data_IF_718834943937
#
_entry.id   IF_718834943937
#
_cell.length_a   1.000
_cell.length_b   1.000
_cell.length_c   1.000
_cell.angle_alpha   90.00
_cell.angle_beta   90.00
_cell.angle_gamma   90.00
#
_symmetry.space_group_name_H-M   'P 1'
#
loop_
_entity.id
_entity.type
_entity.pdbx_description
1 polymer ?
#
# COMPACT_ATOMS: atom_id res chain seq x y z
N UNK A 1 2.72 -22.82 -11.52
CA UNK A 1 2.74 -21.70 -10.93
C UNK A 1 4.63 -21.87 -10.20
N UNK A 2 5.20 -22.66 -10.63
CA UNK A 2 7.14 -22.82 -10.17
C UNK A 2 7.67 -21.27 -11.11
N UNK A 3 7.16 -21.71 -12.48
CA UNK A 3 7.76 -20.72 -13.57
C UNK A 3 7.05 -19.30 -13.00
N UNK A 4 6.25 -18.80 -12.89
CA UNK A 4 5.40 -17.83 -12.19
C UNK A 4 5.96 -17.13 -11.00
N UNK A 5 6.65 -18.09 -10.06
CA UNK A 5 7.07 -18.11 -8.70
C UNK A 5 8.57 -17.77 -9.26
N UNK A 6 9.69 -18.46 -9.73
CA UNK A 6 10.40 -18.08 -10.51
C UNK A 6 10.59 -16.50 -11.06
N UNK A 7 10.08 -16.29 -11.88
CA UNK A 7 9.95 -15.01 -12.90
C UNK A 7 9.76 -14.11 -11.55
N UNK A 8 8.82 -13.96 -10.62
CA UNK A 8 8.76 -12.92 -9.69
C UNK A 8 9.92 -12.88 -8.56
N UNK A 9 10.67 -14.42 -8.32
CA UNK A 9 11.35 -14.20 -7.50
C UNK A 9 12.69 -13.27 -8.18
N UNK A 10 12.99 -13.50 -9.93
CA UNK A 10 13.70 -12.59 -10.28
C UNK A 10 13.27 -11.10 -10.32
N UNK A 11 12.29 -10.11 -10.71
CA UNK A 11 11.49 -9.28 -10.71
C UNK A 11 12.46 -8.19 -10.15
N UNK A 12 12.76 -7.15 -11.04
CA UNK A 12 12.59 -6.03 -10.24
C UNK A 12 12.14 -5.12 -9.40
N UNK A 13 11.06 -6.00 -8.95
CA UNK A 13 10.37 -4.86 -7.78
C UNK A 13 9.98 -6.04 -7.01
N UNK A 14 10.46 -7.15 -6.62
CA UNK A 14 10.59 -7.74 -5.65
C UNK A 14 11.52 -7.36 -5.00
N UNK A 15 11.21 -6.84 -3.68
CA UNK A 15 11.66 -6.43 -2.69
C UNK A 15 12.30 -7.60 -1.59
N UNK A 16 13.45 -7.67 -1.84
CA UNK A 16 14.67 -8.64 -1.25
C UNK A 16 15.01 -8.19 0.36
N UNK A 17 13.93 -7.94 1.15
CA UNK A 17 14.72 -7.90 2.43
C UNK A 17 14.49 -9.06 3.37
N UNK A 18 15.35 -9.60 4.06
CA UNK A 18 15.40 -10.28 5.06
C UNK A 18 14.61 -10.59 5.95
N UNK A 19 14.89 -9.00 6.76
CA UNK A 19 13.61 -8.89 8.07
C UNK A 19 12.72 -8.42 7.96
N UNK A 20 12.36 -7.93 6.65
CA UNK A 20 10.98 -7.64 6.27
C UNK A 20 9.99 -9.02 5.73
N UNK A 21 10.74 -9.88 5.21
CA UNK A 21 10.47 -11.15 4.91
C UNK A 21 10.23 -12.09 6.14
N UNK A 22 11.24 -11.93 7.16
CA UNK A 22 10.95 -12.45 8.88
C UNK A 22 10.00 -12.23 9.50
N UNK A 23 9.40 -11.01 9.59
CA UNK A 23 8.60 -10.06 10.01
C UNK A 23 6.72 -10.76 9.55
N UNK A 24 6.62 -11.06 8.31
CA UNK A 24 5.59 -11.22 6.88
C UNK A 24 5.73 -13.05 7.83
N UNK A 25 6.86 -14.07 8.02
CA UNK A 25 6.63 -15.27 8.30
C UNK A 25 6.25 -15.44 9.58
N UNK A 26 6.53 -14.49 10.50
CA UNK A 26 6.31 -14.58 11.54
C UNK A 26 4.33 -14.54 11.77
N UNK A 27 4.10 -13.21 11.08
CA UNK A 27 2.71 -12.68 11.27
C UNK A 27 2.10 -14.39 10.69
N UNK A 28 2.30 -14.98 9.71
CA UNK A 28 1.99 -15.81 8.89
C UNK A 28 2.03 -17.53 9.51
N UNK A 29 3.11 -17.79 10.83
CA UNK A 29 3.39 -18.57 11.47
C UNK A 29 2.65 -18.36 12.77
N UNK A 30 1.92 -17.12 12.99
CA UNK A 30 1.15 -17.19 14.18
C UNK A 30 -0.22 -17.48 14.00
N UNK A 31 -0.92 -16.59 12.66
CA UNK A 31 -1.88 -17.00 12.01
C UNK A 31 -2.37 -18.30 11.82
N UNK A 32 -1.59 -19.47 11.01
CA UNK A 32 -1.79 -20.67 10.41
C UNK A 32 -0.58 -21.45 10.42
N UNK A 33 -0.36 -21.60 12.06
CA UNK A 33 1.14 -22.83 12.28
C UNK A 33 0.97 -24.14 11.90
N UNK A 34 -0.03 -24.64 11.72
CA UNK A 34 0.10 -25.49 10.34
C UNK A 34 0.37 -25.74 9.24
N UNK A 35 0.25 -24.30 8.15
CA UNK A 35 0.26 -24.51 7.03
C UNK A 35 1.79 -23.59 7.05
N UNK A 36 2.25 -23.12 8.02
CA UNK A 36 3.90 -21.68 7.81
C UNK A 36 4.73 -22.74 6.87
N UNK A 37 5.34 -23.31 6.75
CA UNK A 37 6.22 -24.54 6.21
C UNK A 37 5.09 -23.94 4.37
N UNK A 38 4.75 -24.69 4.16
CA UNK A 38 3.80 -24.24 3.22
C UNK A 38 4.04 -22.82 2.60
N UNK A 39 4.15 -22.33 2.96
CA UNK A 39 3.97 -20.66 2.71
C UNK A 39 5.10 -20.03 2.40
N UNK A 40 5.28 -19.50 0.84
CA UNK A 40 6.62 -18.63 0.64
C UNK A 40 5.92 -17.15 0.51
N UNK A 41 6.17 -16.97 1.00
CA UNK A 41 5.90 -14.99 0.70
C UNK A 41 7.25 -14.31 0.22
N UNK A 42 6.75 -13.28 -0.79
CA UNK A 42 7.40 -12.44 -1.31
C UNK A 42 6.65 -11.11 -1.93
N UNK A 43 7.48 -10.21 -1.48
CA UNK A 43 6.83 -8.57 -1.21
C UNK A 43 7.23 -7.78 -2.75
N UNK A 44 6.30 -7.40 -2.93
CA UNK A 44 6.23 -6.85 -4.35
C UNK A 44 6.16 -5.13 -4.04
N UNK A 45 6.87 -4.63 -4.69
CA UNK A 45 7.15 -3.16 -4.75
C UNK A 45 5.90 -2.54 -5.72
N UNK A 46 4.80 -2.07 -5.27
CA UNK A 46 4.08 -1.60 -6.14
C UNK A 46 3.28 -0.54 -5.26
N UNK A 47 2.90 0.74 -5.55
CA UNK A 47 1.62 1.16 -4.23
C UNK A 47 0.06 0.67 -4.50
N UNK A 48 0.05 0.06 -5.40
CA UNK A 48 -1.47 -0.86 -5.27
C UNK A 48 -1.62 -1.13 -3.88
N UNK A 49 -2.82 -1.15 -3.60
CA UNK A 49 -3.43 -1.88 -2.62
C UNK A 49 -3.58 -3.48 -2.16
N UNK A 50 -3.00 -4.69 -2.59
CA UNK A 50 -3.12 -5.80 -2.11
C UNK A 50 -2.43 -6.99 -1.54
N UNK A 51 -3.13 -8.18 -1.47
CA UNK A 51 -2.30 -9.48 -1.16
C UNK A 51 -2.66 -10.44 -2.09
N UNK A 52 -2.05 -11.53 -2.10
CA UNK A 52 -2.91 -12.66 -2.95
C UNK A 52 -2.11 -13.79 -2.58
N UNK A 53 -2.66 -14.94 -2.66
CA UNK A 53 -2.10 -16.54 -2.60
C UNK A 53 -2.92 -17.41 -3.05
N UNK A 54 -1.13 -18.09 -4.01
CA UNK A 54 -1.59 -19.11 -4.94
C UNK A 54 -1.69 -20.46 -4.76
N UNK A 55 -2.41 -21.20 -5.56
CA UNK A 55 -2.70 -22.72 -4.74
C UNK A 55 -1.52 -23.62 -4.38
N UNK A 56 -0.57 -23.19 -5.17
CA UNK A 56 1.26 -23.80 -4.16
C UNK A 56 1.34 -23.36 -2.88
N UNK A 57 0.92 -22.10 -2.59
CA UNK A 57 1.53 -21.84 -1.41
C UNK A 57 2.18 -20.20 -1.50
N UNK A 58 2.63 -19.82 -2.76
CA UNK A 58 2.95 -18.54 -2.63
C UNK A 58 2.16 -17.41 -2.89
N UNK A 59 2.41 -17.04 -1.43
CA UNK A 59 2.00 -15.37 -1.17
C UNK A 59 2.20 -14.40 -2.03
N UNK A 60 1.61 -13.47 -2.63
CA UNK A 60 2.14 -11.98 -2.67
C UNK A 60 1.99 -10.96 -1.62
N UNK A 61 2.31 -9.89 -1.02
CA UNK A 61 2.72 -8.60 -0.23
C UNK A 61 2.97 -7.98 -0.88
N UNK A 62 1.72 -6.65 -1.11
CA UNK A 62 2.10 -6.28 -1.96
C UNK A 62 2.62 -4.39 -1.31
N UNK A 63 3.66 -3.24 -1.68
CA UNK A 63 4.21 -2.58 -0.56
C UNK A 63 2.84 -1.68 -0.65
N UNK A 64 1.81 -1.41 -1.35
CA UNK A 64 0.61 -0.45 -0.66
C UNK A 64 -0.36 -0.68 0.03
N UNK A 65 -0.07 -1.99 0.30
CA UNK A 65 -0.67 -2.75 1.28
C UNK A 65 -0.04 -2.16 2.89
N UNK A 66 1.08 -2.77 2.65
CA UNK A 66 1.30 -2.24 3.65
C UNK A 66 2.07 -0.86 4.04
N UNK A 67 1.63 0.42 3.07
CA UNK A 67 2.05 1.39 3.01
C UNK A 67 0.74 1.87 3.99
N UNK A 68 -0.56 1.18 4.04
CA UNK A 68 -2.15 1.63 4.15
C UNK A 68 -2.41 1.06 5.31
N UNK A 69 -1.64 0.28 5.71
CA UNK A 69 -2.25 -0.95 7.06
C UNK A 69 -1.43 0.21 8.18
N UNK A 70 -1.87 0.28 9.36
CA UNK A 70 -1.82 1.14 10.04
C UNK A 70 -1.03 0.66 11.67
N UNK A 71 -1.22 -1.00 11.61
CA UNK A 71 -1.03 -1.88 12.24
C UNK A 71 -0.80 -3.28 11.81
N UNK A 72 -0.02 -4.04 13.20
CA UNK A 72 0.59 -5.30 13.08
C UNK A 72 -0.88 -6.23 12.07
N UNK A 73 -2.22 -5.84 13.26
CA UNK A 73 -3.33 -6.71 13.33
C UNK A 73 -4.07 -6.37 11.86
N UNK A 74 -3.90 -5.02 11.40
CA UNK A 74 -4.56 -4.35 9.84
C UNK A 74 -3.76 -5.65 8.89
N UNK A 75 -2.64 -5.63 9.06
CA UNK A 75 -2.04 -6.24 7.90
C UNK A 75 -2.38 -8.05 7.82
N UNK A 76 -2.19 -8.31 9.04
CA UNK A 76 -2.76 -9.49 9.59
C UNK A 76 -4.05 -9.82 9.34
N UNK A 77 -4.74 -8.91 9.26
CA UNK A 77 -6.34 -9.44 8.77
C UNK A 77 -6.58 -9.46 7.42
N UNK A 78 -5.50 -8.65 6.47
CA UNK A 78 -5.68 -9.24 5.31
C UNK A 78 -4.82 -10.62 4.65
N UNK A 79 -3.66 -10.89 5.68
CA UNK A 79 -3.48 -11.85 5.37
C UNK A 79 -3.95 -13.23 6.01
N UNK A 80 -4.97 -12.98 6.65
CA UNK A 80 -5.88 -14.09 7.67
C UNK A 80 -6.91 -14.51 6.19
N UNK A 81 -7.12 -13.46 5.65
CA UNK A 81 -8.25 -13.19 4.45
C UNK A 81 -7.79 -14.31 3.44
N UNK A 82 -6.39 -13.59 3.55
CA UNK A 82 -6.49 -14.76 1.64
C UNK A 82 -5.54 -16.36 1.98
N UNK A 83 -4.89 -16.31 3.49
CA UNK A 83 -4.99 -17.82 4.43
C UNK A 83 -6.07 -19.06 3.82
N UNK A 84 -7.25 -18.31 4.72
CA UNK A 84 -8.82 -18.42 3.95
C UNK A 84 -8.91 -18.76 2.63
N UNK A 85 -8.60 -18.26 2.04
CA UNK A 85 -8.96 -18.55 0.35
C UNK A 85 -7.69 -19.60 0.25
N UNK A 86 -7.21 -19.82 0.79
CA UNK A 86 -6.15 -21.10 0.56
C UNK A 86 -6.31 -22.58 1.12
N UNK A 87 -6.50 -22.56 2.64
CA UNK A 87 -7.69 -23.44 3.36
C UNK A 87 -8.46 -23.88 2.71
N UNK A 88 -9.27 -22.95 1.91
CA UNK A 88 -10.68 -23.78 1.38
C UNK A 88 -10.56 -23.78 0.26
N UNK A 89 -9.22 -23.35 -0.68
CA UNK A 89 -9.09 -23.91 -1.76
C UNK A 89 -9.59 -23.32 -2.97
N UNK A 90 -10.40 -22.54 -2.68
CA UNK A 90 -11.08 -21.27 -3.72
C UNK A 90 -10.54 -21.25 -4.73
N UNK A 91 -9.10 -20.85 -4.51
CA UNK A 91 -8.39 -20.70 -5.85
C UNK A 91 -8.55 -21.62 -6.74
N UNK A 92 -8.20 -23.18 -6.39
CA UNK A 92 -8.17 -24.34 -6.99
C UNK A 92 -9.61 -24.85 -7.48
N UNK A 93 -10.79 -24.59 -6.19
CA UNK A 93 -12.15 -24.44 -7.43
C UNK A 93 -12.40 -23.61 -8.85
N UNK A 94 -11.58 -22.24 -8.59
CA UNK A 94 -12.07 -21.28 -9.35
C UNK A 94 -10.93 -21.78 -11.05
N UNK A 95 -10.28 -22.80 -10.45
CA UNK A 95 -9.15 -22.98 -11.74
C UNK A 95 -9.67 -24.08 -12.62
N UNK A 96 -10.70 -25.09 -11.58
CA UNK A 96 -11.81 -25.80 -12.76
C UNK A 96 -12.80 -25.72 -13.55
N UNK A 97 -13.23 -24.22 -12.89
CA UNK A 97 -14.44 -23.20 -13.42
C UNK A 97 -13.74 -22.52 -15.13
N UNK A 98 -12.30 -22.87 -15.22
CA UNK A 98 -11.42 -22.00 -16.40
C UNK A 98 -12.01 -23.21 -17.10
N UNK A 99 -12.30 -23.08 -18.48
CA UNK A 99 -12.56 -24.23 -19.73
C UNK A 99 -12.00 -24.23 -20.75
N UNK A 100 -11.07 -23.28 -20.97
CA UNK A 100 -9.82 -23.20 -21.94
C UNK A 100 -8.20 -22.96 -21.62
N UNK A 101 -7.94 -23.40 -22.56
CA UNK A 101 -6.57 -23.28 -22.28
C UNK A 101 -5.81 -22.37 -22.25
N UNK A 102 -6.18 -21.27 -23.19
CA UNK A 102 -5.91 -19.80 -22.61
C UNK A 102 -6.21 -19.38 -21.77
N UNK A 103 -6.99 -19.09 -21.41
CA UNK A 103 -7.56 -18.42 -20.22
C UNK A 103 -7.12 -18.99 -19.01
N UNK A 104 -6.74 -20.40 -19.09
CA UNK A 104 -5.96 -21.25 -18.09
C UNK A 104 -4.82 -20.22 -18.06
N UNK A 105 -3.85 -20.37 -19.33
CA UNK A 105 -2.36 -19.80 -19.26
C UNK A 105 -2.36 -18.16 -18.82
N UNK A 106 -3.90 -17.19 -18.83
CA UNK A 106 -3.86 -16.19 -18.64
C UNK A 106 -4.08 -15.65 -17.32
N UNK A 107 -4.72 -16.73 -16.73
CA UNK A 107 -5.33 -16.82 -14.77
C UNK A 107 -3.63 -17.35 -14.43
N UNK A 108 -2.99 -18.27 -15.02
CA UNK A 108 -1.79 -18.23 -13.93
C UNK A 108 -0.53 -17.59 -14.31
N UNK A 109 -0.99 -16.76 -15.59
CA UNK A 109 0.03 -15.69 -15.67
C UNK A 109 0.22 -14.23 -15.20
N UNK A 110 -1.24 -14.47 -14.13
CA UNK A 110 -1.61 -12.55 -13.13
C UNK A 110 -0.84 -13.15 -12.08
N UNK A 111 -0.32 -14.10 -11.59
CA UNK A 111 0.53 -14.41 -10.58
C UNK A 111 1.59 -14.56 -10.52
N UNK A 112 2.22 -14.20 -11.95
CA UNK A 112 3.49 -13.78 -12.31
C UNK A 112 3.49 -12.17 -13.08
N UNK A 113 2.53 -11.66 -13.23
CA UNK A 113 2.54 -10.18 -13.26
C UNK A 113 2.95 -9.64 -12.03
N UNK A 114 4.42 -8.81 -12.89
CA UNK A 114 4.77 -7.65 -11.44
C UNK A 114 5.25 -6.26 -12.51
N UNK A 115 4.88 -5.82 -12.30
CA UNK A 115 5.16 -4.16 -12.60
C UNK A 115 4.11 -3.84 -14.28
N UNK A 116 2.98 -4.68 -14.29
CA UNK A 116 2.28 -4.09 -15.82
C UNK A 116 0.89 -3.78 -14.69
N UNK A 117 0.90 -2.70 -14.02
CA UNK A 117 -0.37 -2.23 -13.26
C UNK A 117 -1.24 -1.65 -14.82
N UNK A 118 -1.13 -1.08 -15.07
CA UNK A 118 -2.23 -0.62 -16.64
C UNK A 118 -3.41 -1.60 -16.93
N UNK A 119 -3.06 -2.81 -16.92
CA UNK A 119 -4.28 -4.12 -17.75
C UNK A 119 -4.93 -4.78 -16.42
N UNK A 120 -4.58 -4.40 -15.12
CA UNK A 120 -4.74 -5.29 -14.07
C UNK A 120 -6.54 -5.36 -13.48
N UNK A 121 -7.12 -4.44 -13.89
CA UNK A 121 -8.41 -4.17 -13.40
C UNK A 121 -9.75 -5.13 -13.96
N UNK A 122 -9.16 -5.20 -15.21
CA UNK A 122 -10.10 -6.51 -16.64
C UNK A 122 -9.96 -7.94 -16.35
N UNK A 123 -8.45 -7.79 -16.08
CA UNK A 123 -8.04 -8.75 -16.26
C UNK A 123 -8.19 -9.71 -14.63
N UNK A 124 -8.17 -8.96 -13.69
CA UNK A 124 -8.23 -9.54 -12.00
C UNK A 124 -9.86 -9.86 -12.32
N UNK A 125 -10.87 -8.92 -12.95
CA UNK A 125 -12.19 -8.93 -12.41
C UNK A 125 -12.81 -10.52 -12.70
N UNK A 126 -12.00 -10.75 -13.99
CA UNK A 126 -12.46 -12.56 -14.85
C UNK A 126 -11.88 -13.29 -13.63
N UNK A 127 -11.21 -13.27 -12.76
CA UNK A 127 -10.80 -14.14 -11.55
C UNK A 127 -11.92 -13.43 -9.90
N UNK A 128 -12.59 -12.95 -10.08
CA UNK A 128 -12.91 -12.64 -8.70
C UNK A 128 -13.58 -13.87 -7.88
N UNK A 129 -13.51 -13.84 -6.83
CA UNK A 129 -14.01 -14.88 -6.18
C UNK A 129 -15.80 -14.69 -5.33
N UNK A 130 -16.37 -15.76 -5.64
CA UNK A 130 -17.62 -15.39 -5.03
C UNK A 130 -18.41 -15.16 -4.08
N UNK A 131 -19.30 -14.31 -3.25
CA UNK A 131 -19.89 -14.13 -2.46
C UNK A 131 -19.41 -14.88 -1.02
N UNK A 132 -20.06 -15.87 -1.99
CA UNK A 132 -19.76 -17.30 -0.43
C UNK A 132 -18.01 -17.91 -0.47
N UNK A 133 -17.60 -17.41 -1.28
CA UNK A 133 -16.20 -17.76 -1.14
C UNK A 133 -15.37 -16.66 -0.25
N UNK A 134 -15.91 -15.66 -0.38
CA UNK A 134 -15.52 -14.41 0.29
C UNK A 134 -15.73 -14.33 2.04
N UNK A 135 -17.09 -14.48 1.79
CA UNK A 135 -18.04 -15.04 3.14
C UNK A 135 -16.77 -16.03 4.69
N UNK A 136 -16.93 -17.19 3.34
CA UNK A 136 -15.79 -18.00 4.12
C UNK A 136 -14.86 -17.81 4.84
N UNK A 137 -14.11 -16.85 3.51
CA UNK A 137 -12.73 -16.56 3.74
C UNK A 137 -12.63 -15.66 5.24
N UNK A 138 -13.94 -14.37 5.03
CA UNK A 138 -13.84 -13.09 5.93
C UNK A 138 -13.96 -14.17 7.37
N UNK A 139 -14.34 -15.37 7.68
CA UNK A 139 -14.75 -16.61 8.85
C UNK A 139 -14.12 -17.04 9.26
N UNK A 140 -13.67 -17.87 8.12
CA UNK A 140 -11.70 -17.99 8.23
C UNK A 140 -10.86 -17.37 9.22
N UNK A 141 -10.69 -16.16 8.61
CA UNK A 141 -9.58 -15.36 8.32
C UNK A 141 -9.39 -14.44 10.25
N UNK A 142 -11.11 -14.54 10.49
CA UNK A 142 -11.36 -14.05 11.18
C UNK A 142 -11.08 -15.01 12.50
N UNK A 143 -11.14 -16.26 12.67
CA UNK A 143 -10.92 -17.17 13.80
C UNK A 143 -9.26 -17.25 13.32
N UNK A 144 -8.90 -17.04 12.78
CA UNK A 144 -7.13 -17.33 12.40
C UNK A 144 -6.61 -16.09 14.20
N UNK A 145 -7.24 -14.84 13.03
CA UNK A 145 -6.92 -13.70 13.70
C UNK A 145 -7.27 -13.79 14.97
N UNK A 146 -8.35 -14.02 15.97
CA UNK A 146 -8.59 -14.83 17.21
C UNK A 146 -7.94 -15.33 18.28
N UNK A 147 -7.26 -17.12 17.36
CA UNK A 147 -6.34 -17.52 17.77
C UNK A 147 -4.89 -17.12 17.68
N UNK A 148 -4.27 -16.22 17.02
CA UNK A 148 -3.13 -15.73 17.19
C UNK A 148 -3.36 -14.04 18.36
N UNK A 149 -3.92 -14.00 19.12
CA UNK A 149 -4.65 -13.06 19.60
C UNK A 149 -4.16 -11.24 19.16
N UNK A 150 -4.87 -11.13 17.77
CA UNK A 150 -5.01 -10.25 17.46
C UNK A 150 -6.14 -9.65 17.15
N UNK A 151 -6.63 -7.82 17.18
CA UNK A 151 -7.68 -7.29 17.52
C UNK A 151 -8.39 -7.33 16.24
N UNK A 152 -9.37 -8.50 16.33
CA UNK A 152 -10.83 -8.80 14.77
C UNK A 152 -10.94 -7.46 14.65
N UNK A 153 -11.19 -6.33 15.53
CA UNK A 153 -11.98 -5.13 15.13
C UNK A 153 -11.17 -4.42 13.85
N UNK A 154 -9.62 -4.35 13.91
CA UNK A 154 -8.86 -3.83 12.43
C UNK A 154 -9.41 -4.35 11.11
N UNK A 155 -9.55 -5.57 11.19
CA UNK A 155 -10.35 -6.28 9.63
C UNK A 155 -11.46 -5.19 9.54
N UNK A 156 -12.19 -4.69 10.17
CA UNK A 156 -13.49 -3.75 9.97
C UNK A 156 -12.35 -2.25 9.36
N UNK A 157 -11.58 -2.29 10.04
CA UNK A 157 -11.05 -0.36 9.61
C UNK A 157 -10.24 -0.47 8.79
N UNK A 158 -9.64 -2.03 7.60
CA UNK A 158 -9.04 -1.81 7.16
C UNK A 158 -10.09 -2.19 5.85
N UNK A 159 -11.30 -2.25 5.93
CA UNK A 159 -12.19 -2.01 4.98
C UNK A 159 -12.94 -0.65 5.00
N UNK A 160 -13.10 0.11 5.97
CA UNK A 160 -13.64 1.35 6.34
C UNK A 160 -12.41 2.45 5.55
N UNK A 161 -10.96 2.14 5.79
CA UNK A 161 -10.23 2.82 5.15
C UNK A 161 -10.20 2.69 4.01
N UNK A 162 -10.35 1.56 2.85
CA UNK A 162 -9.96 1.12 1.64
C UNK A 162 -11.63 2.17 0.66
N UNK A 163 -12.36 1.86 1.59
CA UNK A 163 -13.93 2.53 0.91
C UNK A 163 -13.74 3.95 0.91
N UNK A 164 -12.91 4.57 2.13
CA UNK A 164 -12.51 6.22 1.90
C UNK A 164 -11.89 6.34 0.65
N UNK A 165 -11.03 6.08 0.57
CA UNK A 165 -9.64 6.12 -0.47
C UNK A 165 -11.15 5.50 -1.87
N UNK A 166 -11.38 4.91 -2.37
CA UNK A 166 -12.13 4.50 -3.87
C UNK A 166 -13.61 5.17 -3.61
N UNK A 167 -13.71 5.93 -2.69
CA UNK A 167 -15.04 6.91 -2.81
C UNK A 167 -14.96 7.94 -3.02
N UNK A 168 -13.61 8.66 -2.82
CA UNK A 168 -13.49 9.63 -3.57
C UNK A 168 -13.47 10.51 -4.24
N UNK A 169 -13.41 9.35 -5.24
CA UNK A 169 -13.01 9.37 -7.29
C UNK A 169 -13.87 9.16 -7.34
N UNK A 170 -15.26 9.19 -6.73
CA UNK A 170 -16.17 8.59 -7.61
C UNK A 170 -16.20 7.77 -8.82
N UNK A 171 -18.35 7.54 -9.36
CA UNK A 171 -18.56 6.79 -10.50
C UNK A 171 -18.41 4.98 -10.10
N UNK A 172 -19.55 3.70 -11.02
CA UNK A 172 -20.18 2.96 -10.84
C UNK A 172 -19.08 1.90 -10.46
N UNK A 173 -17.89 2.58 -11.34
CA UNK A 173 -16.39 1.28 -11.03
C UNK A 173 -15.53 1.00 -10.27
N UNK A 174 -16.00 1.79 -9.23
CA UNK A 174 -15.35 1.22 -8.18
C UNK A 174 -14.01 -0.36 -8.27
N UNK A 175 -14.83 -1.13 -8.63
CA UNK A 175 -14.44 -2.54 -8.47
C UNK A 175 -13.19 -2.59 -9.60
N UNK A 176 -13.40 -1.71 -10.80
CA UNK A 176 -12.13 -1.93 -11.89
C UNK A 176 -10.79 -1.14 -11.69
N UNK A 177 -10.84 0.03 -10.33
CA UNK A 177 -9.52 0.85 -9.90
C UNK A 177 -9.14 0.08 -8.97
N UNK A 178 -9.50 -0.78 -7.97
CA UNK A 178 -8.82 -1.30 -7.00
C UNK A 178 -8.63 -2.64 -7.24
N UNK A 179 -7.34 -3.57 -7.56
CA UNK A 179 -6.82 -4.37 -7.76
C UNK A 179 -7.62 -5.82 -6.57
N UNK A 180 -7.74 -4.87 -5.24
CA UNK A 180 -8.18 -6.03 -4.28
C UNK A 180 -9.56 -5.68 -4.60
N UNK A 181 -10.59 -5.47 -4.60
CA UNK A 181 -11.88 -5.13 -5.43
C UNK A 181 -12.12 -5.75 -6.32
N UNK A 182 -11.51 -6.03 -7.16
CA UNK A 182 -11.20 -6.80 -8.61
C UNK A 182 -11.12 -8.08 -8.20
N UNK A 183 -10.24 -8.56 -7.85
CA UNK A 183 -10.68 -10.39 -7.38
C UNK A 183 -11.01 -10.38 -6.13
N UNK A 184 -11.67 -9.19 -4.96
CA UNK A 184 -12.09 -9.74 -3.54
C UNK A 184 -13.77 -8.62 -3.84
N UNK A 185 -14.65 -9.08 -4.48
CA UNK A 185 -16.17 -8.37 -5.21
C UNK A 185 -16.02 -7.46 -3.61
N UNK A 186 -17.09 -6.54 -3.29
CA UNK A 186 -17.23 -6.35 -2.54
C UNK A 186 -18.77 -6.79 -1.88
N UNK A 187 -19.15 -7.46 -0.28
CA UNK A 187 -19.82 -7.41 0.05
C UNK A 187 -20.49 -6.72 0.42
N UNK A 188 -22.65 -6.62 0.81
CA UNK A 188 -22.86 -5.75 1.22
C UNK A 188 -22.84 -6.32 2.64
N UNK A 189 -22.72 -4.97 3.44
CA UNK A 189 -22.55 -4.69 4.78
C UNK A 189 -21.21 -5.80 5.74
N UNK A 190 -20.12 -6.01 4.83
CA UNK A 190 -19.03 -7.17 4.77
C UNK A 190 -18.20 -6.47 6.36
N UNK A 191 -18.45 -4.74 6.11
CA UNK A 191 -17.86 -3.93 7.62
C UNK A 191 -18.54 -4.77 8.57
N UNK A 192 -19.87 -4.59 8.86
CA UNK A 192 -20.68 -4.97 10.18
C UNK A 192 -20.40 -6.56 10.36
N UNK A 193 -20.35 -7.36 9.01
CA UNK A 193 -20.18 -8.77 9.46
C UNK A 193 -18.68 -8.97 10.07
N UNK A 194 -17.67 -8.25 9.96
CA UNK A 194 -16.40 -8.67 9.98
C UNK A 194 -16.32 -7.80 11.74
N UNK A 195 -17.24 -6.87 12.19
CA UNK A 195 -17.47 -6.15 13.25
C UNK A 195 -18.45 -6.96 14.35
N UNK A 196 -18.97 -7.88 14.01
CA UNK A 196 -19.40 -9.23 14.77
C UNK A 196 -18.99 -10.18 14.71
N UNK A 197 -18.04 -10.93 14.16
CA UNK A 197 -17.32 -11.84 13.81
C UNK A 197 -16.17 -11.35 15.37
N UNK A 198 -15.53 -10.02 14.93
CA UNK A 198 -14.57 -9.83 16.01
C UNK A 198 -15.25 -9.76 17.49
N UNK A 199 -16.48 -9.68 17.58
CA UNK A 199 -17.10 -9.30 18.80
C UNK A 199 -16.22 -8.26 20.00
N UNK A 200 -16.44 -7.94 21.08
CA UNK A 200 -15.88 -7.24 21.85
C UNK A 200 -14.67 -7.10 22.39
N UNK A 201 -13.89 -8.71 22.39
CA UNK A 201 -12.76 -8.04 22.91
C UNK A 201 -11.79 -7.78 21.85
N UNK A 202 -10.65 -7.31 22.84
CA UNK A 202 -9.70 -6.63 21.89
C UNK A 202 -8.56 -7.36 21.80
N UNK A 203 -7.16 -7.16 21.39
CA UNK A 203 -6.13 -8.03 21.03
C UNK A 203 -5.24 -7.35 20.60
N UNK A 204 -3.75 -7.90 20.67
CA UNK A 204 -2.58 -7.10 20.33
C UNK A 204 -2.91 -6.45 18.63
N UNK A 205 -2.27 -5.34 18.33
CA UNK A 205 -2.36 -3.92 17.37
C UNK A 205 -0.96 -4.20 17.20
N UNK A 206 0.23 -4.55 17.64
CA UNK A 206 1.31 -4.87 16.94
C UNK A 206 2.21 -3.65 16.43
N UNK A 207 1.54 -2.15 16.55
CA UNK A 207 2.19 -1.17 16.08
C UNK A 207 3.58 -0.98 15.86
N UNK A 208 4.14 -0.84 16.77
CA UNK A 208 5.56 -0.57 16.82
C UNK A 208 6.43 -1.88 16.12
N UNK A 209 5.98 -2.53 16.59
CA UNK A 209 6.99 -3.81 15.69
C UNK A 209 6.31 -3.49 14.16
N UNK A 210 5.21 -3.39 13.75
CA UNK A 210 4.99 -3.31 12.15
C UNK A 210 6.03 -1.92 11.78
N UNK A 211 5.35 -0.60 12.48
CA UNK A 211 6.43 0.20 11.94
C UNK A 211 7.60 0.14 11.97
N UNK A 212 8.58 -0.06 12.88
CA UNK A 212 9.74 -1.09 12.60
C UNK A 212 10.20 -1.59 11.52
N UNK A 213 9.22 -2.86 11.29
CA UNK A 213 9.47 -3.77 10.00
C UNK A 213 9.82 -2.82 8.74
N UNK A 214 8.22 -1.24 8.60
CA UNK A 214 7.83 -0.89 7.34
C UNK A 214 9.29 0.31 7.07
N UNK A 215 9.95 0.65 7.95
CA UNK A 215 10.78 2.16 8.44
C UNK A 215 11.74 1.86 7.40
N UNK A 216 12.37 1.13 6.86
CA UNK A 216 13.89 0.72 5.78
C UNK A 216 12.96 1.35 4.18
N UNK A 217 11.77 0.90 4.27
CA UNK A 217 11.20 1.05 2.75
C UNK A 217 9.71 2.21 2.89
N UNK A 218 9.72 2.30 4.11
CA UNK A 218 8.17 3.45 3.77
C UNK A 218 8.56 4.85 3.01
N UNK A 219 9.51 5.46 3.01
CA UNK A 219 9.63 6.87 1.99
C UNK A 219 9.74 6.24 1.35
N UNK A 220 10.69 5.36 0.26
CA UNK A 220 10.03 4.81 -1.26
C UNK A 220 8.93 4.26 -1.42
N UNK A 221 8.37 3.46 -0.51
CA UNK A 221 6.53 3.67 -0.78
C UNK A 221 5.84 5.03 -0.69
N UNK A 222 6.14 5.69 -0.05
CA UNK A 222 5.74 6.77 -0.01
C UNK A 222 5.92 7.66 -1.61
N UNK A 223 6.91 7.63 -2.04
CA UNK A 223 7.27 8.08 -3.46
C UNK A 223 6.63 7.25 -4.51
N UNK A 224 6.32 6.10 -4.05
CA UNK A 224 5.85 4.81 -5.23
C UNK A 224 4.20 5.64 -5.29
N UNK A 225 3.75 6.21 -4.17
CA UNK A 225 2.28 6.59 -4.42
C UNK A 225 1.94 8.30 -4.74
N UNK A 226 2.99 8.47 -4.55
CA UNK A 226 3.20 10.08 -5.18
C UNK A 226 3.39 9.93 -6.74
N UNK A 227 3.84 8.82 -7.14
CA UNK A 227 4.47 8.66 -8.78
C UNK A 227 2.91 7.87 -9.00
N UNK A 228 2.24 7.84 -7.86
CA UNK A 228 1.12 6.96 -8.87
C UNK A 228 -0.45 8.15 -9.61
N UNK A 229 0.08 9.22 -9.16
CA UNK A 229 -0.70 10.34 -10.06
C UNK A 229 -2.47 10.62 -9.24
N UNK A 230 -2.37 9.73 -8.61
CA UNK A 230 -4.36 9.60 -7.87
C UNK A 230 -4.49 10.38 -6.59
N UNK A 231 -4.20 11.57 -6.70
CA UNK A 231 -4.37 12.48 -6.22
C UNK A 231 -5.19 12.69 -4.95
N UNK A 232 -6.49 12.51 -5.24
CA UNK A 232 -7.30 12.72 -4.42
C UNK A 232 -7.53 11.40 -3.94
N UNK A 233 -7.12 10.24 -4.00
CA UNK A 233 -6.88 8.94 -2.96
C UNK A 233 -6.02 9.48 -2.25
N UNK A 234 -4.69 9.65 -2.91
CA UNK A 234 -3.65 10.00 -2.04
C UNK A 234 -4.26 10.88 -1.04
N UNK A 235 -4.69 11.88 -1.05
CA UNK A 235 -4.55 13.15 -0.40
C UNK A 235 -5.15 12.14 1.44
N UNK A 236 -6.68 11.50 0.76
CA UNK A 236 -7.40 10.45 1.77
C UNK A 236 -6.46 9.61 2.68
N UNK A 237 -5.80 8.89 2.04
CA UNK A 237 -4.40 8.34 2.60
C UNK A 237 -3.52 9.28 3.41
N UNK A 238 -3.34 10.18 3.11
CA UNK A 238 -2.40 11.20 4.03
C UNK A 238 -2.88 12.05 4.95
N UNK A 239 -3.68 12.16 4.60
CA UNK A 239 -4.98 13.30 6.07
C UNK A 239 -4.74 11.87 6.88
N UNK A 240 -5.32 10.71 6.40
CA UNK A 240 -5.58 9.69 8.10
C UNK A 240 -4.16 9.52 8.09
N UNK A 241 -2.92 9.55 7.76
CA UNK A 241 -1.52 9.52 7.68
C UNK A 241 -0.97 10.56 9.15
N UNK A 242 -1.07 11.76 8.08
CA UNK A 242 -0.79 13.16 9.72
C UNK A 242 -1.85 13.21 10.44
N UNK A 243 -3.01 12.67 10.48
CA UNK A 243 -4.04 12.77 11.62
C UNK A 243 -3.89 11.59 13.00
N UNK A 244 -2.99 10.49 12.17
CA UNK A 244 -3.17 9.38 13.02
C UNK A 244 -1.86 9.68 13.83
N UNK A 245 -0.57 10.06 13.12
CA UNK A 245 0.86 10.51 13.55
C UNK A 245 0.98 12.37 13.34
N UNK A 246 0.59 12.93 14.28
CA UNK A 246 0.89 14.34 14.55
C UNK A 246 1.98 14.33 14.40
N UNK A 247 2.82 15.18 13.06
CA UNK A 247 4.52 15.33 13.49
C UNK A 247 5.21 14.29 12.63
N UNK A 248 4.52 13.35 11.62
CA UNK A 248 5.25 12.30 10.92
C UNK A 248 5.61 13.42 9.99
N UNK A 249 7.16 13.44 9.85
CA UNK A 249 7.88 14.25 8.77
C UNK A 249 7.70 13.63 7.03
N UNK A 250 7.82 12.29 6.96
CA UNK A 250 7.69 11.95 5.60
C UNK A 250 5.88 11.64 5.39
N UNK A 251 4.96 11.96 6.21
CA UNK A 251 3.21 11.76 5.69
C UNK A 251 3.23 13.38 4.92
N UNK A 252 3.80 14.60 6.17
CA UNK A 252 3.67 15.35 6.12
C UNK A 252 4.22 15.75 4.54
N UNK A 253 5.48 15.71 3.96
CA UNK A 253 6.24 15.75 3.11
C UNK A 253 5.22 14.91 2.21
N UNK A 254 5.27 13.78 1.92
CA UNK A 254 4.08 13.21 0.98
C UNK A 254 2.90 13.73 0.53
N UNK A 255 2.27 14.01 1.51
CA UNK A 255 0.37 15.28 1.73
C UNK A 255 1.18 16.28 0.84
N UNK A 256 2.38 17.39 1.46
CA UNK A 256 2.64 18.50 1.09
C UNK A 256 3.01 18.36 -0.83
N UNK A 257 3.76 17.21 -1.60
CA UNK A 257 4.07 16.73 -2.67
C UNK A 257 2.73 16.77 -3.47
N UNK A 258 1.74 16.14 -2.83
CA UNK A 258 0.64 15.72 -3.50
C UNK A 258 -0.28 17.43 -4.15
N UNK A 259 -0.53 17.90 -3.16
CA UNK A 259 -0.58 19.19 -3.21
C UNK A 259 -0.11 20.05 -4.32
N UNK A 260 1.20 20.16 -4.17
CA UNK A 260 1.83 20.82 -5.26
C UNK A 260 2.36 20.44 -6.50
N UNK A 261 1.63 19.01 -6.45
CA UNK A 261 1.89 18.37 -8.25
C UNK A 261 0.11 18.44 -8.50
N UNK A 262 -0.80 18.03 -7.67
CA UNK A 262 -2.41 18.89 -8.14
C UNK A 262 -2.78 19.84 -8.59
N UNK A 263 -1.98 20.90 -7.87
CA UNK A 263 -2.16 22.60 -8.53
C UNK A 263 -3.47 23.10 -8.10
N UNK A 264 -4.41 22.36 -7.33
CA UNK A 264 -5.53 22.83 -7.34
C UNK A 264 -5.70 24.10 -6.51
N UNK A 265 -7.22 24.74 -6.36
CA UNK A 265 -7.43 25.97 -5.78
C UNK A 265 -7.13 25.77 -4.13
N UNK A 266 -6.18 26.45 -3.23
CA UNK A 266 -5.58 26.37 -2.07
C UNK A 266 -4.47 25.57 -1.92
N UNK A 267 -4.23 24.83 -3.14
CA UNK A 267 -3.11 23.43 -2.91
C UNK A 267 -1.65 24.46 -2.64
N UNK A 268 -1.59 25.05 -3.40
CA UNK A 268 0.47 25.61 -3.00
C UNK A 268 0.13 26.16 -1.69
N UNK A 269 -0.82 26.79 -1.11
CA UNK A 269 -1.03 27.17 0.16
C UNK A 269 -0.53 26.10 1.45
N UNK A 270 -1.41 24.42 1.12
CA UNK A 270 -1.77 23.48 1.80
C UNK A 270 -0.25 22.88 1.47
N UNK A 271 0.29 22.97 0.30
CA UNK A 271 1.79 22.37 -0.25
C UNK A 271 2.84 23.33 0.91
N UNK A 272 2.79 24.29 1.35
CA UNK A 272 4.09 25.18 1.75
C UNK A 272 3.17 25.08 2.97
N UNK A 273 2.43 24.85 3.81
CA UNK A 273 2.34 24.66 5.64
C UNK A 273 3.00 23.20 5.89
N UNK A 274 2.58 22.14 4.99
CA UNK A 274 2.87 20.87 5.12
C UNK A 274 4.10 20.59 4.88
N UNK A 275 5.01 20.80 3.72
CA UNK A 275 6.43 21.17 3.18
C UNK A 275 7.50 21.86 4.18
N UNK A 276 7.01 23.45 4.90
CA UNK A 276 7.44 23.66 6.05
C UNK A 276 7.45 22.75 7.24
N UNK A 277 6.33 22.54 7.75
CA UNK A 277 6.61 21.38 8.58
C UNK A 277 7.03 20.03 9.07
N UNK A 278 7.18 19.55 7.52
CA UNK A 278 8.01 18.50 7.16
C UNK A 278 9.54 18.87 7.50
N UNK A 279 9.96 20.21 6.89
CA UNK A 279 11.33 20.26 7.14
C UNK A 279 11.67 20.45 8.12
N UNK A 280 10.83 21.05 9.10
CA UNK A 280 10.95 21.36 10.84
C UNK A 280 11.14 20.33 11.39
N UNK A 281 10.79 18.95 11.73
CA UNK A 281 10.94 18.03 11.91
C UNK A 281 12.65 17.27 11.83
N UNK A 282 13.14 16.73 13.19
CA UNK A 282 14.03 15.82 13.18
C UNK A 282 14.68 14.96 12.30
N UNK A 283 13.60 14.46 11.80
CA UNK A 283 13.74 13.12 11.04
C UNK A 283 12.91 13.80 9.37
N UNK A 284 13.06 14.84 9.01
CA UNK A 284 12.84 15.28 7.67
C UNK A 284 13.36 14.62 6.91
N UNK A 285 12.13 14.13 5.86
CA UNK A 285 12.95 13.78 4.49
C UNK A 285 13.82 14.56 3.91
N UNK A 286 15.16 14.53 2.94
CA UNK A 286 16.11 15.36 2.53
C UNK A 286 15.34 15.72 1.28
N UNK A 287 14.68 15.03 0.43
CA UNK A 287 13.44 15.09 -0.70
C UNK A 287 12.11 16.26 -0.14
N UNK A 288 12.46 16.91 1.32
CA UNK A 288 11.01 18.07 0.99
C UNK A 288 11.73 19.01 1.37
N UNK A 289 12.80 19.37 1.35
CA UNK A 289 13.67 20.48 1.29
C UNK A 289 13.45 21.00 -0.46
N UNK A 290 13.71 19.96 -1.10
CA UNK A 290 13.56 20.05 -3.02
C UNK A 290 12.28 20.70 -3.14
N UNK A 291 10.95 20.07 -2.58
CA UNK A 291 9.43 20.13 -2.47
C UNK A 291 9.32 21.00 -2.36
N UNK A 292 9.65 21.92 -1.44
CA UNK A 292 9.67 22.94 -0.81
C UNK A 292 10.12 24.39 -1.36
N UNK A 293 11.16 24.13 -2.09
CA UNK A 293 11.88 24.96 -3.23
C UNK A 293 11.08 24.93 -4.51
N UNK A 294 10.71 23.79 -4.78
CA UNK A 294 9.47 23.93 -5.63
C UNK A 294 8.53 24.68 -5.78
N UNK A 295 7.75 24.12 -4.62
CA UNK A 295 6.29 25.25 -4.23
C UNK A 295 6.53 26.86 -3.93
N UNK A 296 7.29 27.59 -3.69
CA UNK A 296 8.36 28.65 -3.51
C UNK A 296 8.43 28.75 -4.56
N UNK A 297 9.21 28.00 -5.54
CA UNK A 297 8.97 28.54 -6.85
C UNK A 297 8.31 28.61 -7.76
N UNK A 298 6.98 28.27 -7.43
CA UNK A 298 5.64 27.83 -7.93
C UNK A 298 4.83 29.27 -7.26
N UNK A 299 4.97 30.22 -6.28
CA UNK A 299 4.38 31.03 -5.39
C UNK A 299 5.44 32.38 -6.30
N UNK A 300 6.06 31.99 -7.10
CA UNK A 300 7.28 32.97 -7.94
C UNK A 300 8.16 33.64 -6.17
N UNK A 301 7.92 33.37 -5.26
CA UNK A 301 8.99 33.35 -4.17
C UNK A 301 10.65 33.27 -4.17
N UNK A 302 11.32 33.96 -5.11
CA UNK A 302 12.65 33.09 -5.27
C UNK A 302 13.92 33.28 -4.01
N UNK A 303 13.40 34.30 -3.13
CA UNK A 303 14.81 34.08 -2.04
C UNK A 303 13.82 32.80 -1.25
N UNK A 304 13.02 32.67 -0.63
CA UNK A 304 12.67 31.48 -0.13
C UNK A 304 12.81 30.05 -0.91
N UNK A 305 12.48 30.19 -2.13
CA UNK A 305 12.95 28.75 -3.12
C UNK A 305 14.17 28.51 -3.06
N UNK A 306 15.03 29.69 -3.55
CA UNK A 306 16.94 29.53 -3.13
C UNK A 306 17.50 28.87 -1.86
N UNK A 307 16.78 29.60 -0.82
CA UNK A 307 17.42 29.05 0.58
C UNK A 307 16.65 27.32 0.78
N UNK A 308 15.75 27.32 0.16
CA UNK A 308 15.43 25.34 0.43
C UNK A 308 15.98 24.52 -0.60
N UNK A 309 16.10 25.31 -1.75
CA UNK A 309 17.19 24.16 -2.75
C UNK A 309 18.53 24.07 -1.84
N UNK A 310 19.07 25.03 -1.85
CA UNK A 310 20.29 25.04 -0.36
C UNK A 310 20.57 24.39 0.16
N UNK A 311 19.67 23.96 1.43
CA UNK A 311 19.69 23.08 2.32
C UNK A 311 19.27 21.90 1.59
N UNK A 312 18.37 21.48 0.48
CA UNK A 312 18.36 20.31 -0.25
C UNK A 312 19.92 20.19 -0.60
N UNK A 313 20.46 20.69 -1.19
CA UNK A 313 22.13 20.84 -2.46
C UNK A 313 22.75 20.34 -1.53
N UNK A 314 23.35 20.71 0.08
CA UNK A 314 23.61 20.58 1.41
C UNK A 314 24.01 18.97 2.17
N UNK A 315 22.39 18.41 1.89
CA UNK A 315 21.71 17.62 2.40
C UNK A 315 22.07 16.29 1.68
N UNK A 316 22.16 16.70 0.32
CA UNK A 316 22.16 15.65 -1.27
C UNK A 316 22.56 15.69 -1.79
N UNK A 317 24.26 16.30 -1.99
CA UNK A 317 25.40 16.82 -3.29
C UNK A 317 25.06 16.09 -4.45
N UNK A 318 25.37 14.85 -4.05
CA UNK A 318 25.00 14.08 -5.26
C UNK A 318 23.53 13.29 -5.87
N UNK A 319 22.59 14.11 -5.44
CA UNK A 319 21.50 13.75 -5.61
C UNK A 319 21.11 14.05 -7.89
N UNK A 320 20.59 12.81 -8.12
CA UNK A 320 20.80 12.70 -9.80
C UNK A 320 19.81 13.86 -10.52
N UNK A 321 19.25 15.06 -9.49
CA UNK A 321 18.43 16.53 -10.15
C UNK A 321 19.55 17.50 -9.63
N UNK A 322 20.40 17.02 -8.65
CA UNK A 322 21.21 18.46 -8.35
C UNK A 322 22.15 19.62 -9.44
N UNK A 323 21.96 19.16 -10.66
CA UNK A 323 22.18 20.14 -11.46
C UNK A 323 21.20 20.96 -11.85
N UNK A 324 19.71 19.95 -12.31
CA UNK A 324 19.09 20.74 -12.18
C UNK A 324 18.61 21.88 -11.19
N UNK A 325 18.20 21.61 -10.14
CA UNK A 325 18.13 22.61 -8.78
C UNK A 325 19.49 24.02 -8.85
N UNK A 326 20.55 23.18 -9.13
CA UNK A 326 21.59 24.05 -9.46
C UNK A 326 21.19 25.15 -10.66
N UNK A 327 20.48 24.65 -11.88
CA UNK A 327 19.99 25.75 -13.03
C UNK A 327 18.96 26.53 -12.17
N UNK A 328 17.78 25.77 -11.62
CA UNK A 328 16.59 26.72 -10.87
C UNK A 328 16.91 27.86 -9.86
N UNK A 329 18.04 27.70 -8.91
CA UNK A 329 18.98 28.65 -8.61
C UNK A 329 19.28 29.77 -9.02
N UNK A 330 20.08 29.56 -9.96
CA UNK A 330 20.71 30.50 -11.01
C UNK A 330 19.60 31.19 -11.73
N UNK A 331 18.24 31.03 -11.76
CA UNK A 331 17.43 31.99 -12.69
C UNK A 331 16.54 32.34 -11.87
N UNK A 332 16.56 31.82 -10.51
CA UNK A 332 15.49 32.90 -10.03
C UNK A 332 16.08 34.47 -9.55
N UNK A 333 15.07 35.02 -9.44
CA UNK A 333 15.69 36.63 -9.07
C UNK A 333 15.13 36.64 -7.75
N UNK A 334 15.82 37.26 -7.06
CA UNK A 334 15.70 37.43 -5.45
C UNK A 334 14.43 38.70 -5.46
#
# INVERSE_FOLDING_TARGET
>A
MDREETRLRRSPFTIRDPALGAYLRDIVSRLSPEHAEDIRIHVVRTPLFNASMAPNGMMQVWSGLMLRAENEAQLAAVLGHELGHYVEKHTVERMRDVKSKAAFAQFMGMFGIVGAIGQLGVLASMFAFSREHEVRADRLGMQLMERAGYDGREAAKVWDNLLGEVKVTGGDDVGKRSPMMATHPPIENRRNDLLKLAGTAGGRLGSDEYRKAIAPHRMGWLQDEIRRGQYEESIVLFDRMVRDVPGDAQALYARGEIYRQRAGDRDIERSLEDLTASTGMPDAPVEAFRSLGLAFKQRVDGVAATQAFEKYLSAAPEAADASLIKTYISTLKP
#
